data_IF_975836730219
#
_entry.id   IF_975836730219
#
_cell.length_a   1.000
_cell.length_b   1.000
_cell.length_c   1.000
_cell.angle_alpha   90.00
_cell.angle_beta   90.00
_cell.angle_gamma   90.00
#
_symmetry.space_group_name_H-M   'P 1'
#
loop_
_entity.id
_entity.type
_entity.pdbx_description
1 polymer ?
#
# COMPACT_ATOMS: atom_id res chain seq x y z
N UNK A 1 -9.50 0.57 -23.28
CA UNK A 1 -7.83 0.56 -23.26
C UNK A 1 -7.36 0.98 -24.41
N UNK A 2 -6.35 1.74 -24.59
CA UNK A 2 -5.64 2.39 -26.13
C UNK A 2 -3.91 1.48 -25.75
N UNK A 3 -4.06 0.90 -25.87
CA UNK A 3 -2.75 -0.09 -25.43
C UNK A 3 -1.68 0.10 -24.15
N UNK A 4 -2.49 0.38 -22.66
CA UNK A 4 -2.19 0.69 -21.68
C UNK A 4 -1.89 -0.84 -21.09
N UNK A 5 -0.72 -0.81 -19.96
CA UNK A 5 -0.44 -2.29 -19.81
C UNK A 5 -1.69 -2.04 -18.65
N UNK A 6 -1.56 -3.57 -18.23
CA UNK A 6 -2.68 -3.97 -17.25
C UNK A 6 -2.45 -3.70 -16.03
N UNK A 7 -3.06 -2.72 -15.21
CA UNK A 7 -2.58 -2.67 -13.79
C UNK A 7 -3.03 -4.18 -13.21
N UNK A 8 -1.73 -4.53 -13.01
CA UNK A 8 -1.12 -6.24 -12.12
C UNK A 8 -0.34 -5.53 -11.35
N UNK A 9 -0.44 -6.11 -9.78
CA UNK A 9 0.81 -6.25 -9.44
C UNK A 9 1.49 -7.77 -9.40
N UNK A 10 2.86 -7.07 -9.97
CA UNK A 10 3.75 -8.00 -10.02
C UNK A 10 4.36 -9.38 -9.45
N UNK A 11 4.39 -10.69 -10.00
CA UNK A 11 4.72 -11.87 -9.21
C UNK A 11 6.10 -11.45 -7.89
N UNK A 12 6.95 -10.53 -8.68
CA UNK A 12 8.34 -10.23 -8.01
C UNK A 12 7.67 -9.54 -6.65
N UNK A 13 6.99 -8.69 -6.58
CA UNK A 13 6.22 -7.49 -5.89
C UNK A 13 5.84 -8.47 -4.83
N UNK A 14 4.92 -9.31 -4.65
CA UNK A 14 4.68 -10.46 -4.26
C UNK A 14 5.50 -11.25 -3.35
N UNK A 15 6.38 -11.93 -4.35
CA UNK A 15 7.63 -12.35 -3.10
C UNK A 15 7.87 -12.20 -2.02
N UNK A 16 8.18 -10.49 -2.38
CA UNK A 16 8.86 -9.59 -1.70
C UNK A 16 8.28 -9.30 -0.36
N UNK A 17 6.62 -8.85 -0.59
CA UNK A 17 5.92 -8.93 0.33
C UNK A 17 5.53 -10.06 0.97
N UNK A 18 5.53 -11.59 0.80
CA UNK A 18 5.54 -13.05 1.50
C UNK A 18 6.90 -12.71 2.50
N UNK A 19 8.10 -12.58 1.91
CA UNK A 19 9.47 -12.21 2.43
C UNK A 19 9.06 -11.57 3.95
N UNK A 20 8.94 -10.45 3.93
CA UNK A 20 8.80 -9.61 4.92
C UNK A 20 7.90 -10.27 6.09
N UNK A 21 6.55 -10.52 5.81
CA UNK A 21 5.82 -11.34 6.76
C UNK A 21 6.31 -12.54 7.32
N UNK A 22 7.19 -12.92 6.57
CA UNK A 22 7.90 -14.51 7.35
C UNK A 22 8.58 -14.44 7.97
N UNK A 23 9.19 -13.16 7.90
CA UNK A 23 10.26 -12.98 8.69
C UNK A 23 9.59 -12.81 10.49
N UNK A 24 8.74 -12.17 10.36
CA UNK A 24 8.04 -12.04 11.29
C UNK A 24 6.93 -13.14 11.62
N UNK A 25 7.01 -14.35 11.33
CA UNK A 25 6.56 -15.74 11.33
C UNK A 25 5.49 -15.29 11.19
N UNK A 26 4.77 -14.66 10.39
CA UNK A 26 3.23 -14.07 9.89
C UNK A 26 3.12 -14.80 8.71
N UNK A 27 1.56 -15.44 8.61
CA UNK A 27 1.67 -16.27 7.09
C UNK A 27 0.62 -14.89 6.49
N UNK A 28 1.06 -14.67 5.51
CA UNK A 28 0.48 -13.59 4.60
C UNK A 28 -0.10 -14.59 3.63
N UNK A 29 -1.84 -13.84 3.32
CA UNK A 29 -2.57 -14.67 2.42
C UNK A 29 -2.66 -13.78 1.08
N UNK A 30 -2.52 -13.64 -0.11
CA UNK A 30 -2.97 -12.79 -1.04
C UNK A 30 -3.72 -13.37 -2.01
N UNK A 31 -4.55 -13.32 -2.26
CA UNK A 31 -5.59 -13.43 -3.28
C UNK A 31 -5.59 -12.33 -4.25
N UNK A 32 -4.96 -13.25 -5.81
CA UNK A 32 -5.20 -12.15 -6.57
C UNK A 32 -6.18 -12.96 -7.96
N UNK A 33 -7.12 -13.23 -7.67
CA UNK A 33 -7.96 -13.90 -8.45
C UNK A 33 -7.71 -15.01 -8.77
N UNK A 34 -6.39 -15.83 -8.58
CA UNK A 34 -6.52 -16.97 -8.76
C UNK A 34 -7.00 -18.25 -8.16
N UNK A 35 -7.43 -17.99 -6.77
CA UNK A 35 -8.31 -18.90 -6.38
C UNK A 35 -9.60 -19.20 -6.42
N UNK A 36 -10.54 -19.70 -6.99
CA UNK A 36 -11.57 -20.62 -7.10
C UNK A 36 -12.37 -19.64 -5.79
N UNK A 37 -14.06 -18.81 -6.94
CA UNK A 37 -14.64 -18.75 -5.99
C UNK A 37 -14.01 -17.40 -4.98
N UNK A 38 -13.09 -16.73 -5.29
CA UNK A 38 -12.68 -15.87 -4.02
C UNK A 38 -13.00 -14.32 -3.92
N UNK A 39 -13.70 -13.98 -5.54
CA UNK A 39 -14.25 -12.88 -6.24
C UNK A 39 -12.93 -12.03 -6.32
N UNK A 40 -12.16 -12.03 -6.14
CA UNK A 40 -10.91 -11.27 -6.80
C UNK A 40 -10.78 -10.98 -8.52
N UNK A 41 -11.31 -10.16 -8.82
CA UNK A 41 -11.38 -9.91 -9.96
C UNK A 41 -11.32 -8.91 -10.84
N UNK A 42 -10.72 -8.82 -12.07
CA UNK A 42 -10.20 -8.29 -12.99
C UNK A 42 -11.29 -6.68 -13.51
N UNK A 43 -10.80 -5.63 -13.23
CA UNK A 43 -12.05 -4.63 -13.13
C UNK A 43 -12.15 -3.64 -14.56
N UNK A 44 -13.02 -3.19 -14.59
CA UNK A 44 -13.04 -2.13 -16.01
C UNK A 44 -12.19 -1.30 -16.36
N UNK A 45 -11.35 -1.04 -17.20
CA UNK A 45 -10.18 -0.24 -17.15
C UNK A 45 -10.88 1.43 -17.57
N UNK A 46 -10.08 1.92 -16.25
CA UNK A 46 -10.17 3.55 -16.31
C UNK A 46 -8.89 4.17 -16.85
N UNK A 47 -8.95 5.62 -16.97
CA UNK A 47 -8.22 6.13 -17.24
C UNK A 47 -7.28 7.03 -16.22
N UNK A 48 -8.52 7.41 -15.21
CA UNK A 48 -8.59 8.46 -14.70
C UNK A 48 -9.60 7.89 -13.04
N UNK A 49 -10.01 7.21 -12.33
CA UNK A 49 -10.32 6.73 -11.42
C UNK A 49 -10.74 7.95 -10.13
N UNK A 50 -11.52 8.95 -10.10
CA UNK A 50 -11.75 9.67 -9.21
C UNK A 50 -11.89 9.29 -7.73
N UNK A 51 -11.16 9.34 -6.48
CA UNK A 51 -10.88 9.12 -5.71
C UNK A 51 -11.47 10.00 -4.27
N UNK A 52 -12.17 11.10 -5.19
CA UNK A 52 -12.22 12.59 -3.88
C UNK A 52 -13.58 11.98 -2.58
N UNK A 53 -12.96 11.84 -1.43
CA UNK A 53 -14.00 11.46 -0.60
C UNK A 53 -14.76 12.64 -0.51
N UNK A 54 -14.95 13.98 -0.58
CA UNK A 54 -15.85 14.42 -0.44
C UNK A 54 -16.84 14.68 -1.61
N UNK A 55 -16.98 14.07 -2.65
CA UNK A 55 -17.60 13.36 -3.81
C UNK A 55 -18.49 12.63 -3.51
N UNK A 56 -20.00 12.92 -3.90
CA UNK A 56 -20.84 11.96 -4.00
C UNK A 56 -20.61 10.64 -5.20
N UNK A 57 -19.57 10.81 -6.34
CA UNK A 57 -19.17 10.12 -7.27
C UNK A 57 -17.50 9.31 -6.97
N UNK A 58 -17.53 9.29 -5.41
CA UNK A 58 -16.19 8.60 -5.28
C UNK A 58 -15.80 7.10 -6.12
N UNK A 59 -14.74 7.31 -6.69
CA UNK A 59 -15.29 5.43 -7.68
C UNK A 59 -14.59 4.64 -6.84
N UNK A 60 -13.69 4.60 -5.90
CA UNK A 60 -13.10 4.08 -5.10
C UNK A 60 -13.95 3.05 -4.02
N UNK A 61 -14.70 3.63 -3.41
CA UNK A 61 -16.30 3.59 -2.60
C UNK A 61 -17.20 2.63 -3.81
N UNK A 62 -17.62 3.12 -5.11
CA UNK A 62 -18.36 2.07 -5.79
C UNK A 62 -17.22 1.06 -6.21
N UNK A 63 -16.13 0.90 -6.54
CA UNK A 63 -15.60 -0.05 -7.16
C UNK A 63 -15.24 -1.10 -5.77
N UNK A 64 -15.01 -0.85 -4.92
CA UNK A 64 -15.11 -1.04 -3.02
C UNK A 64 -16.74 -2.10 -3.32
N UNK A 65 -17.52 -1.31 -3.31
CA UNK A 65 -19.17 -1.54 -3.34
C UNK A 65 -19.05 -2.93 -4.14
N UNK A 66 -18.84 -2.96 -5.32
CA UNK A 66 -19.47 -3.83 -6.61
C UNK A 66 -18.81 -5.01 -7.01
N UNK A 67 -17.51 -4.64 -6.42
CA UNK A 67 -16.36 -5.75 -6.86
C UNK A 67 -15.93 -6.70 -5.45
N UNK A 68 -15.95 -6.28 -4.47
CA UNK A 68 -15.30 -6.66 -3.27
C UNK A 68 -16.31 -6.93 -2.62
N UNK A 69 -17.57 -6.08 -1.94
CA UNK A 69 -18.47 -6.13 -1.18
C UNK A 69 -19.35 -7.26 -2.07
N UNK A 70 -19.88 -7.05 -3.01
CA UNK A 70 -21.18 -7.62 -4.29
C UNK A 70 -21.73 -8.55 -3.15
N UNK A 71 -22.80 -7.36 -2.22
CA UNK A 71 -23.88 -8.29 -1.43
C UNK A 71 -23.41 -8.96 -0.59
N UNK A 72 -22.09 -9.17 0.09
CA UNK A 72 -21.56 -9.73 1.02
C UNK A 72 -20.81 -9.32 1.92
N UNK A 73 -21.71 -9.42 3.10
CA UNK A 73 -21.82 -8.84 4.16
C UNK A 73 -20.19 -8.85 5.19
N UNK A 74 -20.06 -9.94 5.30
CA UNK A 74 -18.80 -10.78 5.84
C UNK A 74 -17.52 -10.54 5.75
N UNK A 75 -17.27 -9.61 4.46
CA UNK A 75 -15.69 -9.73 3.92
C UNK A 75 -15.03 -8.82 4.03
N UNK A 76 -16.18 -7.54 4.60
CA UNK A 76 -14.90 -6.15 5.32
C UNK A 76 -14.72 -6.85 6.36
N UNK A 77 -14.74 -7.59 7.29
CA UNK A 77 -14.28 -8.04 8.85
C UNK A 77 -13.05 -9.47 8.53
N UNK A 78 -12.52 -9.58 7.57
CA UNK A 78 -11.86 -10.91 7.37
C UNK A 78 -10.63 -10.22 6.54
N UNK A 79 -11.02 -9.67 5.27
CA UNK A 79 -10.13 -8.97 4.23
C UNK A 79 -9.56 -7.83 4.44
N UNK A 80 -8.66 -7.41 3.78
CA UNK A 80 -8.14 -6.34 3.48
C UNK A 80 -7.73 -6.47 1.65
N UNK A 81 -8.61 -5.15 1.41
CA UNK A 81 -9.07 -4.54 0.15
C UNK A 81 -8.02 -4.19 -0.70
N UNK A 82 -7.43 -4.65 -1.35
CA UNK A 82 -6.12 -3.97 -2.51
C UNK A 82 -6.82 -3.99 -3.64
N UNK A 83 -7.21 -2.65 -4.12
CA UNK A 83 -7.21 -2.40 -5.76
C UNK A 83 -5.89 -1.76 -6.40
N UNK A 84 -5.46 -2.81 -7.65
CA UNK A 84 -4.65 -1.61 -8.51
C UNK A 84 -5.25 -1.36 -9.54
N UNK A 85 -5.37 -0.01 -10.14
CA UNK A 85 -5.91 1.01 -10.71
C UNK A 85 -4.37 1.40 -11.97
N UNK A 86 -5.18 1.97 -13.13
CA UNK A 86 -3.92 2.94 -14.06
C UNK A 86 -3.50 4.02 -13.00
N UNK A 87 -4.63 5.24 -12.80
CA UNK A 87 -3.97 6.58 -11.89
C UNK A 87 -5.27 6.98 -11.12
N UNK A 88 -4.95 7.04 -9.92
CA UNK A 88 -6.04 8.08 -9.33
C UNK A 88 -5.89 9.22 -9.01
N UNK A 89 -6.52 10.27 -8.83
CA UNK A 89 -6.32 11.95 -8.73
C UNK A 89 -6.34 12.15 -7.63
N UNK A 90 -6.09 11.25 -6.61
CA UNK A 90 -5.85 12.12 -5.01
C UNK A 90 -4.47 11.53 -5.09
N UNK A 91 -4.01 10.62 -5.71
CA UNK A 91 -2.27 10.32 -4.84
C UNK A 91 -2.35 8.68 -5.75
N UNK A 92 -0.83 8.29 -5.73
CA UNK A 92 -0.54 7.21 -6.08
C UNK A 92 -0.83 5.93 -5.38
N UNK A 93 -0.55 6.07 -3.89
CA UNK A 93 -1.36 5.28 -2.83
C UNK A 93 -2.08 5.55 -1.92
N UNK A 94 -3.09 5.25 -1.80
CA UNK A 94 -4.21 5.65 -0.74
C UNK A 94 -5.37 5.10 -0.01
N UNK A 95 -4.73 4.55 1.25
CA UNK A 95 -5.90 3.77 1.93
C UNK A 95 -7.23 4.53 1.74
N UNK A 96 -8.52 3.84 1.84
CA UNK A 96 -9.47 4.77 1.21
C UNK A 96 -10.74 4.27 2.32
N UNK A 97 -10.49 3.67 3.14
CA UNK A 97 -10.97 2.42 4.19
C UNK A 97 -10.53 2.02 5.22
N UNK A 98 -10.83 1.56 6.30
CA UNK A 98 -10.11 1.38 7.38
C UNK A 98 -9.25 -0.52 6.45
N UNK A 99 -10.60 -0.76 5.94
CA UNK A 99 -9.74 -2.02 5.19
C UNK A 99 -9.55 -2.44 4.10
N UNK A 100 -9.01 -1.11 3.16
CA UNK A 100 -8.89 -0.72 1.53
C UNK A 100 -8.72 0.40 1.52
N UNK A 101 -7.23 0.03 0.44
CA UNK A 101 -6.28 0.62 -0.45
C UNK A 101 -6.39 0.58 -1.70
N UNK A 102 -5.92 1.39 -2.21
CA UNK A 102 -5.44 1.85 -3.90
C UNK A 102 -4.32 2.08 -3.69
N UNK A 103 -3.40 1.12 -5.42
CA UNK A 103 -2.47 1.78 -5.63
C UNK A 103 -2.90 1.83 -7.24
N UNK A 104 -1.92 3.19 -7.62
CA UNK A 104 -1.90 3.83 -8.92
C UNK A 104 -1.02 3.32 -9.91
N UNK A 105 -1.24 2.38 -10.74
CA UNK A 105 0.00 1.46 -11.60
C UNK A 105 0.80 2.49 -12.50
N UNK A 106 0.40 3.25 -12.92
CA UNK A 106 1.04 4.34 -14.05
C UNK A 106 2.14 5.23 -13.15
N UNK A 107 1.52 5.89 -11.95
CA UNK A 107 2.47 6.64 -11.04
C UNK A 107 3.67 5.37 -10.58
N UNK A 108 3.09 4.35 -10.43
CA UNK A 108 4.28 3.27 -9.90
C UNK A 108 5.41 3.15 -10.86
N UNK A 109 5.02 3.02 -12.03
CA UNK A 109 5.96 2.83 -13.02
C UNK A 109 6.56 3.96 -13.72
N UNK A 110 6.13 5.22 -13.82
CA UNK A 110 7.18 6.58 -13.76
C UNK A 110 7.95 6.44 -12.53
N UNK A 111 7.51 5.81 -11.29
CA UNK A 111 9.00 5.92 -10.53
C UNK A 111 9.84 5.05 -10.42
N UNK A 112 9.05 3.55 -10.69
CA UNK A 112 9.88 2.75 -11.31
C UNK A 112 11.53 3.40 -12.60
N UNK A 113 10.99 3.95 -13.01
CA UNK A 113 11.98 4.29 -14.37
C UNK A 113 13.05 5.60 -14.08
N UNK A 114 12.61 6.02 -12.50
CA UNK A 114 13.19 7.30 -12.11
C UNK A 114 14.24 6.50 -11.16
N UNK A 115 13.81 5.20 -10.72
CA UNK A 115 14.95 4.73 -9.54
C UNK A 115 15.77 4.27 -10.66
N UNK A 116 17.06 4.58 -10.55
CA UNK A 116 18.08 3.66 -11.14
C UNK A 116 18.40 2.28 -10.90
N UNK A 117 18.23 2.03 -9.74
CA UNK A 117 18.64 1.01 -8.54
C UNK A 117 17.48 0.03 -8.39
N UNK A 118 15.92 0.27 -8.29
CA UNK A 118 15.04 0.30 -7.72
C UNK A 118 14.34 -0.89 -8.96
N UNK A 119 14.08 -2.56 -8.66
CA UNK A 119 13.00 -3.63 -9.38
C UNK A 119 11.63 -2.92 -9.36
N UNK A 120 11.35 -2.82 -10.49
CA UNK A 120 9.71 -2.72 -10.38
C UNK A 120 8.89 -3.15 -9.53
N UNK A 121 9.64 -4.38 -9.03
CA UNK A 121 9.14 -5.31 -8.42
C UNK A 121 8.84 -4.68 -6.83
N UNK A 122 10.79 -4.23 -6.21
CA UNK A 122 10.43 -3.29 -5.28
C UNK A 122 8.98 -1.89 -4.97
N UNK A 123 9.33 -1.40 -5.95
CA UNK A 123 8.32 -0.05 -6.13
C UNK A 123 7.14 -0.52 -5.74
N UNK A 124 6.22 -1.38 -6.30
CA UNK A 124 4.92 -1.86 -6.33
C UNK A 124 5.24 -2.70 -4.59
N UNK A 125 5.90 -3.22 -4.76
CA UNK A 125 5.73 -3.79 -3.00
C UNK A 125 5.86 -3.21 -2.05
N UNK A 126 6.72 -2.22 -2.17
CA UNK A 126 6.24 -1.26 -1.00
C UNK A 126 5.64 -0.16 -1.02
N UNK A 127 4.66 0.09 -2.35
CA UNK A 127 3.34 1.11 -1.99
C UNK A 127 2.55 0.29 -1.62
N UNK A 128 2.35 -1.17 -1.88
CA UNK A 128 1.44 -2.31 -1.62
C UNK A 128 1.44 -2.21 0.13
N UNK A 129 2.52 -2.44 0.54
CA UNK A 129 3.05 -2.66 1.63
C UNK A 129 2.86 -1.48 2.64
N UNK A 130 2.74 -0.01 2.19
CA UNK A 130 3.07 0.97 2.38
C UNK A 130 1.15 1.25 2.86
N UNK A 131 0.64 1.10 1.94
CA UNK A 131 -1.06 1.64 1.88
C UNK A 131 -1.45 0.19 3.10
N UNK A 132 -1.03 -0.88 2.40
CA UNK A 132 -2.04 -2.13 3.73
C UNK A 132 -1.52 -2.07 4.92
N UNK A 133 -0.50 -1.49 5.76
CA UNK A 133 -0.02 -0.67 6.69
C UNK A 133 -0.92 0.03 7.60
N UNK A 134 -1.65 1.22 6.60
CA UNK A 134 -2.62 1.89 7.34
C UNK A 134 -3.90 1.01 7.31
N UNK A 135 -4.11 0.33 6.59
CA UNK A 135 -5.61 -0.96 7.28
C UNK A 135 -5.00 -1.89 8.13
N UNK A 136 -3.67 -1.80 8.00
CA UNK A 136 -3.20 -2.29 9.67
C UNK A 136 -3.20 -1.50 10.80
N UNK A 137 -3.60 -0.49 11.12
CA UNK A 137 -3.33 1.29 11.55
C UNK A 137 -2.02 1.52 12.12
N UNK A 138 -1.78 1.09 11.35
CA UNK A 138 -0.13 1.42 11.16
C UNK A 138 -0.01 2.81 10.84
N UNK A 139 -0.65 4.45 11.71
CA UNK A 139 -0.55 5.66 11.14
C UNK A 139 -0.02 6.32 11.87
N UNK A 140 1.21 6.16 12.20
CA UNK A 140 2.55 6.70 12.60
C UNK A 140 2.99 7.55 12.06
N UNK A 141 3.02 9.37 11.85
CA UNK A 141 3.78 9.92 11.05
C UNK A 141 4.68 10.47 10.79
N UNK A 142 5.81 9.81 11.68
CA UNK A 142 7.17 10.61 11.80
C UNK A 142 7.91 9.72 10.14
N UNK A 143 8.18 10.79 9.47
CA UNK A 143 9.03 10.80 7.74
C UNK A 143 7.29 10.40 7.07
N UNK A 144 6.28 10.42 7.17
CA UNK A 144 5.11 10.58 6.62
C UNK A 144 4.86 11.91 6.12
N UNK A 145 5.83 12.31 5.87
CA UNK A 145 5.31 14.14 5.33
C UNK A 145 6.42 14.37 4.17
N UNK A 146 6.21 15.57 3.31
CA UNK A 146 7.34 16.16 2.37
C UNK A 146 7.99 17.18 3.19
N UNK A 147 7.91 17.36 4.55
CA UNK A 147 8.79 18.31 5.39
C UNK A 147 9.79 17.36 5.68
N UNK A 148 9.63 15.87 5.51
CA UNK A 148 11.12 15.19 5.67
C UNK A 148 11.57 14.41 4.29
N UNK A 149 11.66 14.93 3.25
CA UNK A 149 11.59 14.30 1.77
C UNK A 149 13.41 14.46 1.84
N UNK A 150 14.02 15.30 1.90
CA UNK A 150 15.04 15.92 1.63
C UNK A 150 16.42 16.13 2.91
N UNK A 151 17.86 15.58 2.91
CA UNK A 151 18.71 15.89 4.13
C UNK A 151 18.52 17.44 4.36
N UNK A 152 18.58 18.24 3.88
CA UNK A 152 18.21 18.84 4.29
C UNK A 152 16.98 20.19 5.51
N UNK A 153 15.93 19.15 5.31
CA UNK A 153 15.44 19.04 6.11
C UNK A 153 15.30 18.51 7.75
N UNK A 154 14.90 19.23 8.77
CA UNK A 154 14.93 18.49 9.93
C UNK A 154 14.18 17.41 10.20
N UNK A 155 13.42 17.22 9.74
CA UNK A 155 12.56 16.21 9.64
C UNK A 155 12.81 14.63 9.38
N UNK A 156 13.90 15.02 8.23
CA UNK A 156 14.75 14.13 7.93
C UNK A 156 15.60 13.12 8.80
N UNK A 157 16.27 13.62 9.18
CA UNK A 157 17.01 13.50 10.40
C UNK A 157 16.58 12.91 11.40
N UNK A 158 15.46 13.42 11.80
CA UNK A 158 14.86 13.12 13.15
C UNK A 158 13.95 11.77 12.99
N UNK A 159 13.78 11.84 11.25
CA UNK A 159 13.29 10.13 11.12
C UNK A 159 13.74 9.00 10.68
N UNK A 160 15.26 9.58 10.11
CA UNK A 160 16.41 8.62 9.68
C UNK A 160 16.14 7.24 10.78
N UNK A 161 16.12 7.15 12.08
CA UNK A 161 15.84 6.04 12.85
C UNK A 161 14.85 5.21 12.86
N UNK A 162 13.33 5.74 12.47
CA UNK A 162 12.43 4.98 11.64
C UNK A 162 12.67 3.99 10.32
N UNK A 163 13.47 2.87 10.25
CA UNK A 163 13.60 1.79 9.31
C UNK A 163 12.42 1.37 9.18
N UNK A 164 11.16 2.04 8.70
CA UNK A 164 10.00 1.07 8.14
C UNK A 164 9.49 1.95 6.65
N UNK A 165 9.00 1.38 5.67
CA UNK A 165 8.00 1.55 4.59
C UNK A 165 7.16 3.25 5.07
N UNK A 166 6.82 2.75 6.06
CA UNK A 166 5.74 3.85 6.59
C UNK A 166 6.41 5.60 6.51
N UNK A 167 7.64 5.30 6.49
CA UNK A 167 8.48 6.41 5.95
C UNK A 167 8.61 6.92 4.60
N UNK A 168 8.56 7.77 4.48
CA UNK A 168 8.39 8.71 3.08
C UNK A 168 10.25 8.44 2.49
N UNK A 169 10.80 8.45 3.06
CA UNK A 169 12.23 8.68 3.04
C UNK A 169 12.77 7.31 3.08
N UNK A 170 12.29 6.10 3.21
CA UNK A 170 12.45 5.04 2.95
C UNK A 170 11.68 3.83 1.98
N UNK A 171 10.47 4.59 1.52
CA UNK A 171 9.94 4.23 0.70
C UNK A 171 10.29 4.58 -0.73
N UNK A 172 10.29 3.30 -1.49
CA UNK A 172 11.21 3.14 -2.80
C UNK A 172 11.96 2.43 -3.06
N UNK A 173 13.08 2.72 -1.72
CA UNK A 173 14.39 2.27 -1.69
C UNK A 173 15.55 3.62 -1.22
N UNK A 174 14.62 4.86 -1.09
CA UNK A 174 15.49 5.94 -1.84
C UNK A 174 17.12 6.42 -0.34
N UNK A 175 17.01 5.74 0.74
CA UNK A 175 17.89 5.76 1.14
C UNK A 175 18.65 4.62 1.71
N UNK A 176 17.68 3.43 1.44
CA UNK A 176 18.45 1.93 1.70
C UNK A 176 17.87 1.61 0.78
N UNK A 177 18.85 0.77 0.05
CA UNK A 177 18.09 0.17 -1.19
C UNK A 177 18.16 -1.11 -1.22
N UNK A 178 16.93 -1.48 -1.50
CA UNK A 178 16.18 -2.80 -1.41
C UNK A 178 15.67 -3.01 0.40
N UNK A 179 15.19 -1.90 0.72
CA UNK A 179 13.98 -2.42 2.01
C UNK A 179 12.89 -2.03 1.68
N UNK A 180 11.91 -3.16 2.03
CA UNK A 180 10.67 -3.76 1.97
C UNK A 180 10.13 -4.35 3.30
N UNK A 181 10.06 -3.50 4.79
CA UNK A 181 10.03 -4.01 5.78
C UNK A 181 9.26 -2.91 6.80
N UNK A 182 8.19 -3.46 7.52
CA UNK A 182 8.23 -2.33 8.64
C UNK A 182 9.35 -2.58 9.84
N UNK A 183 8.97 -1.39 10.79
CA UNK A 183 10.22 -1.00 11.68
C UNK A 183 9.62 -2.27 12.87
N UNK A 184 11.26 -2.69 13.33
CA UNK A 184 11.06 -3.08 14.48
C UNK A 184 11.26 -2.91 15.54
N UNK A 185 10.99 -1.13 15.86
CA UNK A 185 11.80 -0.17 16.64
C UNK A 185 12.88 -0.65 17.26
N UNK A 186 14.53 -0.98 16.38
CA UNK A 186 15.43 -1.60 17.17
C UNK A 186 16.40 -0.32 16.55
N UNK A 187 16.13 0.72 15.97
CA UNK A 187 17.28 1.50 15.34
C UNK A 187 17.39 2.49 15.97
N UNK A 188 17.11 2.32 17.37
CA UNK A 188 17.36 3.95 17.66
C UNK A 188 16.41 4.85 18.53
N UNK A 189 16.30 6.35 18.84
CA UNK A 189 15.43 6.93 19.08
C UNK A 189 14.44 7.27 17.90
N UNK A 190 13.35 7.01 18.22
CA UNK A 190 12.29 7.36 17.18
C UNK A 190 11.92 6.69 16.07
N UNK A 191 12.59 5.47 16.50
CA UNK A 191 12.31 4.16 15.47
C UNK A 191 11.11 3.56 15.89
N UNK A 192 9.84 3.40 15.86
CA UNK A 192 8.41 3.01 16.50
C UNK A 192 9.00 1.46 15.78
N UNK A 193 8.39 0.54 16.62
CA UNK A 193 7.95 -0.82 16.61
C UNK A 193 6.90 -1.00 15.71
N UNK A 194 6.51 -0.76 14.01
CA UNK A 194 5.27 -1.16 13.89
C UNK A 194 4.93 -2.62 13.79
N UNK A 195 5.88 -3.89 13.54
CA UNK A 195 5.31 -4.62 13.55
C UNK A 195 4.78 -5.52 14.92
N UNK A 196 5.19 -5.09 16.04
CA UNK A 196 4.74 -5.26 17.36
C UNK A 196 3.26 -4.26 17.50
N UNK A 197 2.91 -3.51 16.71
CA UNK A 197 1.68 -2.50 16.90
C UNK A 197 0.81 -2.65 15.66
N UNK A 198 1.03 -3.56 15.27
CA UNK A 198 -0.13 -3.94 14.00
C UNK A 198 -1.33 -4.66 14.53
N UNK A 199 -2.04 -4.19 14.08
CA UNK A 199 -3.43 -4.64 14.64
C UNK A 199 -4.23 -5.14 13.71
N UNK A 200 -4.33 -6.57 13.73
CA UNK A 200 -5.10 -7.35 12.29
C UNK A 200 -6.52 -7.40 13.16
N UNK A 201 -7.20 -6.40 13.90
CA UNK A 201 -8.53 -6.60 13.81
C UNK A 201 -9.27 -5.31 13.45
N UNK A 202 -8.54 -4.37 12.97
CA UNK A 202 -8.65 -2.97 12.36
C UNK A 202 -9.58 -3.04 11.25
N UNK A 203 -10.88 -3.00 11.39
CA UNK A 203 -11.70 -2.92 10.29
C UNK A 203 -12.80 -2.58 10.47
N UNK A 204 -13.72 -1.60 9.59
CA UNK A 204 -14.75 -0.90 10.24
C UNK A 204 -15.63 -1.85 10.63
N UNK A 205 -16.17 -0.61 11.62
CA UNK A 205 -17.48 -1.08 12.78
C UNK A 205 -18.40 -1.42 11.94
N UNK A 206 -18.96 -2.38 11.38
CA UNK A 206 -20.55 -2.33 11.43
C UNK A 206 -21.13 -2.38 12.29
N UNK A 207 -22.18 -0.83 11.94
CA UNK A 207 -23.28 -0.19 12.92
C UNK A 207 -24.67 -0.65 11.91
#
# INVERSE_FOLDING_TARGET
PNGEAASILPEGAKEIIFKAFNRQNIVFHLDDGRWADSKSDIIPFDNLTEGNWNSPNNELIKIYEQYFLNNNSWRPGVFHYGVALYQCDLANGNAFRTNSFQISTNGLESKAKQISTGSRDIVYATAYMHELGHTLNLNYLLGHSTDGYYPWQLLWWKARPYKSIMNYGYMYGLIFRNFCDYSNGQHGKNDFDDWSNIDFSYFDQFN
#
